data_IF_558273361749
#
_entry.id   IF_558273361749
#
_cell.length_a   1.000
_cell.length_b   1.000
_cell.length_c   1.000
_cell.angle_alpha   90.00
_cell.angle_beta   90.00
_cell.angle_gamma   90.00
#
_symmetry.space_group_name_H-M   'P 1'
#
loop_
_entity.id
_entity.type
_entity.pdbx_description
1 polymer ?
#
# COMPACT_ATOMS: atom_id res chain seq x y z
N UNK A 1 -4.47 -14.10 -24.19
CA UNK A 1 -4.67 -12.89 -23.08
C UNK A 1 -4.61 -13.00 -21.49
N UNK A 2 -3.36 -13.51 -21.17
CA UNK A 2 -3.57 -14.19 -19.90
C UNK A 2 -3.33 -12.54 -18.74
N UNK A 3 -4.89 -12.66 -18.25
CA UNK A 3 -5.01 -11.25 -17.01
C UNK A 3 -4.55 -11.77 -15.90
N UNK A 4 -3.46 -11.93 -16.02
CA UNK A 4 -2.58 -12.55 -14.18
C UNK A 4 -3.81 -11.84 -13.53
N UNK A 5 -4.78 -12.27 -12.76
CA UNK A 5 -5.96 -12.00 -11.86
C UNK A 5 -4.36 -11.77 -10.60
N UNK A 6 -4.49 -10.12 -10.38
CA UNK A 6 -3.52 -9.86 -9.10
C UNK A 6 -4.40 -9.80 -8.06
N UNK A 7 -4.71 -10.85 -7.48
CA UNK A 7 -6.03 -10.78 -6.33
C UNK A 7 -5.11 -11.72 -5.62
N UNK A 8 -4.00 -12.25 -5.39
CA UNK A 8 -3.54 -12.33 -4.06
C UNK A 8 -2.20 -11.72 -3.78
N UNK A 9 -1.89 -10.44 -4.12
CA UNK A 9 -1.03 -9.59 -3.84
C UNK A 9 -1.71 -9.08 -2.12
N UNK A 10 -0.83 -8.66 -1.33
CA UNK A 10 -1.35 -8.28 0.22
C UNK A 10 -1.66 -7.04 -0.04
N UNK A 11 -3.06 -6.82 0.83
CA UNK A 11 -3.21 -5.53 0.74
C UNK A 11 -3.07 -4.94 2.29
N UNK A 12 -3.13 -3.89 2.98
CA UNK A 12 -2.86 -2.97 3.49
C UNK A 12 -3.98 -1.78 3.94
N UNK A 13 -4.26 -1.27 4.84
CA UNK A 13 -5.27 -0.09 5.02
C UNK A 13 -4.47 1.16 5.53
N UNK A 14 -4.21 1.91 4.60
CA UNK A 14 -3.83 3.14 5.23
C UNK A 14 -4.32 4.25 6.36
N UNK A 15 -3.80 4.32 7.98
CA UNK A 15 -4.63 4.66 8.32
C UNK A 15 -5.11 6.35 8.34
N UNK A 16 -4.61 6.83 7.39
CA UNK A 16 -4.98 8.31 7.35
C UNK A 16 -5.50 8.49 6.36
N UNK A 17 -6.11 7.28 5.37
CA UNK A 17 -7.01 8.06 3.98
C UNK A 17 -7.93 6.93 4.50
N UNK A 18 -8.25 6.12 5.05
CA UNK A 18 -8.77 4.58 5.32
C UNK A 18 -9.39 3.86 3.97
N UNK A 19 -8.26 4.00 3.18
CA UNK A 19 -8.40 3.50 1.70
C UNK A 19 -7.20 2.06 1.64
N UNK A 20 -7.39 0.73 1.25
CA UNK A 20 -7.08 -0.16 1.34
C UNK A 20 -5.95 0.08 -0.33
N UNK A 21 -4.51 -0.45 -0.16
CA UNK A 21 -3.66 -0.71 -0.89
C UNK A 21 -2.91 -1.57 -1.37
N UNK A 22 -3.01 -2.32 -2.33
CA UNK A 22 -1.75 -3.33 -2.83
C UNK A 22 -0.23 -3.38 -2.76
N UNK A 23 -0.07 -4.17 -1.86
CA UNK A 23 1.40 -4.42 -2.47
C UNK A 23 1.86 -3.99 -3.98
N UNK A 24 3.23 -3.14 -3.56
CA UNK A 24 3.71 -2.57 -5.37
C UNK A 24 5.30 -3.38 -5.03
N UNK A 25 5.46 -3.63 -6.16
CA UNK A 25 7.29 -3.96 -6.30
C UNK A 25 8.42 -3.03 -5.97
N UNK A 26 8.21 -1.99 -5.67
CA UNK A 26 8.92 -0.75 -4.75
C UNK A 26 9.19 -1.01 -3.35
N UNK A 27 8.25 -2.00 -2.91
CA UNK A 27 7.61 -2.04 -1.46
C UNK A 27 8.66 -3.37 -0.70
N UNK A 28 9.27 -4.25 -2.32
CA UNK A 28 9.57 -5.72 -1.97
C UNK A 28 10.16 -5.72 -0.56
N UNK A 29 10.98 -4.75 -0.12
CA UNK A 29 11.98 -5.20 0.67
C UNK A 29 11.51 -4.38 2.48
N UNK A 30 10.76 -3.51 2.00
CA UNK A 30 10.18 -2.64 3.25
C UNK A 30 8.94 -3.16 3.32
N UNK A 31 8.03 -3.92 2.51
CA UNK A 31 6.89 -3.88 2.90
C UNK A 31 6.22 -4.20 4.21
N UNK A 32 7.15 -4.90 5.04
CA UNK A 32 6.52 -4.78 6.48
C UNK A 32 6.10 -3.62 6.77
N UNK A 33 7.46 -2.50 6.76
CA UNK A 33 7.09 -1.29 7.22
C UNK A 33 6.53 -0.46 6.51
N UNK A 34 5.74 -0.49 5.40
CA UNK A 34 4.92 -0.13 4.40
C UNK A 34 3.55 0.09 5.13
N UNK A 35 3.31 1.02 5.91
CA UNK A 35 1.79 1.69 6.52
C UNK A 35 1.23 2.80 5.95
N UNK A 36 1.57 3.26 4.99
CA UNK A 36 0.84 4.24 4.23
C UNK A 36 0.62 4.32 2.74
N UNK A 37 -0.32 4.47 2.15
CA UNK A 37 -0.71 3.99 0.59
C UNK A 37 0.48 5.09 -0.54
N UNK A 38 1.06 6.31 0.17
CA UNK A 38 1.20 7.40 -0.57
C UNK A 38 2.26 7.96 0.45
N UNK A 39 3.57 8.80 0.14
CA UNK A 39 4.08 9.75 0.73
C UNK A 39 3.19 10.82 1.52
N UNK A 40 2.17 11.32 0.72
CA UNK A 40 1.23 12.09 0.82
C UNK A 40 0.60 12.07 1.82
N UNK A 41 0.18 10.60 2.36
CA UNK A 41 -0.19 10.51 3.46
C UNK A 41 0.72 9.70 4.45
N UNK A 42 2.10 9.25 4.29
CA UNK A 42 2.85 9.75 5.43
C UNK A 42 3.38 10.93 5.86
N UNK A 43 3.54 12.23 5.26
CA UNK A 43 3.64 13.30 5.26
C UNK A 43 2.21 14.05 6.17
N UNK A 44 1.29 13.75 5.51
CA UNK A 44 0.01 14.12 6.17
C UNK A 44 -0.22 13.52 7.57
N UNK A 45 0.74 13.22 8.75
CA UNK A 45 0.40 12.70 10.15
C UNK A 45 -0.32 13.72 11.25
N UNK A 46 0.05 14.90 10.49
CA UNK A 46 -0.44 15.94 11.93
C UNK A 46 -1.84 16.31 11.57
N UNK A 47 -2.42 15.78 12.20
CA UNK A 47 -3.79 16.08 12.98
C UNK A 47 -3.05 16.12 14.73
#
# INVERSE_FOLDING_TARGET
MKNVKKSNLPEKICPVCKRPFTWRKKWERVWNEVVYCSDRCRTNKNL
#
